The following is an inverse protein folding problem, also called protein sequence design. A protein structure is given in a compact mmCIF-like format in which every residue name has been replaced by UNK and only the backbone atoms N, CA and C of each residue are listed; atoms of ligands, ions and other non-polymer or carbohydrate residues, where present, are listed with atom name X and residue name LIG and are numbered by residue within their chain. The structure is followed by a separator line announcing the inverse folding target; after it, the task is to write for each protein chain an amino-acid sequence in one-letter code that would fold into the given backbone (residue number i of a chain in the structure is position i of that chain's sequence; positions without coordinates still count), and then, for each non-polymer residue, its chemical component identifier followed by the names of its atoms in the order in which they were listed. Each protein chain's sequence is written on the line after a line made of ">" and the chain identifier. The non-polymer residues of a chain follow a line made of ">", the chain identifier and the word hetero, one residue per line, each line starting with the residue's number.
data_IF_251914027331
#
_entry.id   IF_251914027331
#
_cell.length_a   1.000
_cell.length_b   1.000
_cell.length_c   1.000
_cell.angle_alpha   90.00
_cell.angle_beta   90.00
_cell.angle_gamma   90.00
#
_symmetry.space_group_name_H-M   'P 1'
#
loop_
_entity.id
_entity.type
_entity.pdbx_description
1 polymer ?
#
# COMPACT_ATOMS: atom_id res chain seq x y z
N UNK A 1 -41.36 -69.69 -61.45
CA UNK A 1 -42.55 -68.70 -60.86
C UNK A 1 -42.27 -68.97 -58.93
N UNK A 2 -41.44 -69.65 -58.57
CA UNK A 2 -41.02 -69.69 -56.86
C UNK A 2 -39.85 -69.31 -56.30
N UNK A 3 -39.43 -69.58 -57.00
CA UNK A 3 -37.25 -69.05 -56.68
C UNK A 3 -37.31 -67.47 -56.64
N UNK A 4 -37.93 -67.09 -58.12
CA UNK A 4 -37.44 -65.54 -58.00
C UNK A 4 -37.99 -64.59 -56.99
N UNK A 5 -39.11 -65.31 -56.43
CA UNK A 5 -39.88 -64.31 -55.68
C UNK A 5 -39.18 -64.42 -53.85
N UNK A 6 -38.31 -65.76 -53.50
CA UNK A 6 -37.91 -65.41 -52.47
C UNK A 6 -36.39 -64.74 -52.33
N UNK A 7 -36.12 -64.64 -53.66
CA UNK A 7 -35.03 -63.51 -54.05
C UNK A 7 -35.49 -62.42 -53.91
N UNK A 8 -36.11 -61.95 -54.53
CA UNK A 8 -36.98 -60.49 -54.50
C UNK A 8 -37.00 -59.63 -53.08
N UNK A 9 -37.78 -61.22 -52.13
CA UNK A 9 -38.63 -60.56 -50.88
C UNK A 9 -37.08 -60.64 -49.62
N UNK A 10 -36.29 -61.27 -50.12
CA UNK A 10 -34.72 -61.12 -49.09
C UNK A 10 -33.83 -59.77 -49.85
N UNK A 11 -33.80 -59.46 -50.96
CA UNK A 11 -33.71 -58.05 -51.31
C UNK A 11 -34.25 -56.74 -50.71
N UNK A 12 -35.63 -57.20 -50.55
CA UNK A 12 -36.52 -55.93 -49.82
C UNK A 12 -36.66 -55.90 -48.57
N UNK A 13 -36.67 -56.78 -47.88
CA UNK A 13 -36.10 -57.14 -46.49
C UNK A 13 -34.55 -56.64 -46.63
N UNK A 14 -33.67 -56.56 -46.93
CA UNK A 14 -32.07 -56.24 -46.82
C UNK A 14 -32.16 -54.86 -47.00
N UNK A 15 -33.26 -54.50 -47.70
CA UNK A 15 -33.41 -52.57 -48.01
C UNK A 15 -34.20 -52.06 -47.04
N UNK A 16 -34.99 -52.75 -46.20
CA UNK A 16 -35.72 -52.37 -45.08
C UNK A 16 -35.47 -52.31 -43.97
N UNK A 17 -34.42 -53.14 -43.49
CA UNK A 17 -33.33 -53.01 -42.46
C UNK A 17 -32.48 -52.14 -43.10
N UNK A 18 -32.13 -50.54 -43.00
CA UNK A 18 -32.19 -49.63 -42.37
C UNK A 18 -32.81 -49.38 -41.49
N UNK A 19 -32.72 -49.32 -39.87
CA UNK A 19 -33.67 -49.29 -38.85
C UNK A 19 -33.84 -47.38 -39.37
N UNK A 20 -34.90 -47.44 -38.61
CA UNK A 20 -35.25 -45.90 -38.61
C UNK A 20 -34.25 -45.21 -37.33
N UNK A 21 -33.61 -45.95 -36.67
CA UNK A 21 -33.08 -45.90 -35.56
C UNK A 21 -31.51 -45.80 -36.43
N UNK A 22 -31.14 -46.12 -37.48
CA UNK A 22 -29.90 -46.43 -38.44
C UNK A 22 -29.94 -44.80 -39.17
N UNK A 23 -30.74 -44.14 -39.16
CA UNK A 23 -31.08 -42.86 -40.02
C UNK A 23 -31.23 -41.45 -38.68
N UNK A 24 -31.93 -42.19 -37.73
CA UNK A 24 -31.46 -41.13 -36.78
C UNK A 24 -29.90 -41.03 -35.97
N UNK A 25 -29.11 -42.45 -35.82
CA UNK A 25 -28.14 -42.16 -35.83
C UNK A 25 -27.01 -41.58 -36.82
N UNK A 26 -27.27 -41.74 -38.00
CA UNK A 26 -26.75 -41.25 -39.16
C UNK A 26 -26.81 -39.50 -38.53
N UNK A 27 -27.83 -38.84 -38.88
CA UNK A 27 -28.61 -37.41 -38.70
C UNK A 27 -27.58 -36.93 -37.69
N UNK A 28 -28.10 -37.99 -36.50
CA UNK A 28 -27.49 -37.39 -34.65
C UNK A 28 -25.64 -37.73 -35.51
N UNK A 29 -24.97 -38.38 -36.01
CA UNK A 29 -23.54 -38.05 -36.26
C UNK A 29 -23.53 -36.63 -36.96
N UNK A 30 -23.73 -36.22 -38.04
CA UNK A 30 -24.15 -35.40 -38.66
C UNK A 30 -24.03 -33.67 -37.75
N UNK A 31 -25.23 -33.99 -37.05
CA UNK A 31 -25.57 -32.80 -36.41
C UNK A 31 -24.16 -32.43 -35.09
N UNK A 32 -24.25 -33.75 -34.70
CA UNK A 32 -22.95 -33.81 -33.43
C UNK A 32 -21.65 -33.41 -34.17
N UNK A 33 -20.91 -33.46 -35.76
CA UNK A 33 -20.05 -33.09 -36.31
C UNK A 33 -20.24 -31.83 -36.66
N UNK A 34 -21.08 -31.19 -37.10
CA UNK A 34 -21.73 -29.48 -36.99
C UNK A 34 -21.13 -28.83 -35.55
N UNK A 35 -22.03 -29.42 -35.15
CA UNK A 35 -21.81 -28.73 -33.48
C UNK A 35 -20.35 -29.01 -32.84
N UNK A 36 -19.20 -29.78 -33.23
CA UNK A 36 -18.55 -29.93 -33.11
C UNK A 36 -16.87 -28.82 -33.84
N UNK A 37 -17.64 -29.01 -34.85
CA UNK A 37 -16.72 -28.09 -35.95
C UNK A 37 -16.99 -26.56 -35.51
N UNK A 38 -18.41 -26.45 -35.32
CA UNK A 38 -18.74 -24.79 -34.99
C UNK A 38 -18.17 -24.64 -33.39
N UNK A 39 -17.61 -25.61 -32.38
CA UNK A 39 -16.99 -25.35 -31.32
C UNK A 39 -15.64 -25.07 -31.38
N UNK A 40 -15.42 -25.92 -32.66
CA UNK A 40 -13.85 -26.15 -32.80
C UNK A 40 -13.42 -24.49 -33.44
N UNK A 41 -14.17 -23.99 -34.41
CA UNK A 41 -14.18 -22.74 -34.99
C UNK A 41 -14.27 -21.35 -33.81
N UNK A 42 -15.30 -21.77 -32.74
CA UNK A 42 -15.54 -20.59 -31.24
C UNK A 42 -13.90 -21.01 -30.73
N UNK A 43 -13.03 -22.09 -30.48
CA UNK A 43 -12.08 -22.27 -29.84
C UNK A 43 -11.19 -21.44 -30.34
N UNK A 44 -10.63 -22.02 -31.71
CA UNK A 44 -9.62 -21.28 -32.76
C UNK A 44 -9.98 -19.45 -32.86
N UNK A 45 -11.13 -19.26 -32.79
CA UNK A 45 -11.48 -17.63 -32.43
C UNK A 45 -10.92 -17.28 -31.70
N UNK A 46 -10.96 -17.59 -30.17
CA UNK A 46 -11.01 -17.55 -28.83
C UNK A 46 -9.31 -17.58 -28.85
N UNK A 47 -8.52 -18.47 -29.26
CA UNK A 47 -7.15 -18.55 -29.01
C UNK A 47 -6.42 -17.47 -30.11
N UNK A 48 -6.97 -17.18 -31.32
CA UNK A 48 -6.04 -15.84 -31.50
C UNK A 48 -6.67 -14.97 -30.96
N UNK A 49 -7.73 -14.00 -30.37
CA UNK A 49 -8.27 -13.29 -29.40
C UNK A 49 -7.65 -13.41 -28.66
N UNK A 50 -7.28 -14.39 -27.61
CA UNK A 50 -6.17 -14.45 -26.39
C UNK A 50 -4.63 -14.47 -27.10
N UNK A 51 -4.16 -14.59 -27.96
CA UNK A 51 -2.78 -14.63 -28.03
C UNK A 51 -2.61 -12.83 -28.69
N UNK A 52 -4.24 -12.35 -29.44
CA UNK A 52 -3.57 -11.06 -30.09
C UNK A 52 -3.52 -10.26 -28.85
N UNK A 53 -4.17 -10.22 -27.60
CA UNK A 53 -4.69 -9.44 -26.56
C UNK A 53 -3.30 -9.47 -26.05
N UNK A 54 -2.57 -10.90 -25.59
CA UNK A 54 -1.23 -11.26 -24.81
C UNK A 54 -0.24 -10.42 -26.14
N UNK A 55 -0.33 -10.32 -26.97
CA UNK A 55 0.95 -9.67 -27.95
C UNK A 55 0.52 -8.22 -28.00
N UNK A 56 -0.97 -7.63 -27.82
CA UNK A 56 -0.77 -6.57 -27.50
C UNK A 56 -0.11 -5.39 -26.29
N UNK A 57 -0.68 -6.48 -24.85
CA UNK A 57 -0.15 -6.21 -23.98
C UNK A 57 1.17 -6.02 -23.74
N UNK A 58 1.90 -6.81 -24.05
CA UNK A 58 3.48 -7.06 -24.07
C UNK A 58 3.58 -5.88 -25.19
N UNK A 59 3.51 -5.75 -25.60
CA UNK A 59 3.90 -3.94 -26.83
C UNK A 59 3.57 -3.14 -26.08
N UNK A 60 3.17 -2.71 -25.53
CA UNK A 60 2.16 -1.73 -24.90
C UNK A 60 2.19 -0.91 -23.27
N UNK A 61 2.25 -2.56 -22.87
CA UNK A 61 1.99 -2.30 -21.15
C UNK A 61 3.91 -1.17 -20.87
N UNK A 62 4.69 -1.09 -21.38
CA UNK A 62 6.11 -0.70 -20.98
C UNK A 62 6.63 0.40 -21.89
N UNK A 63 4.99 0.99 -22.14
CA UNK A 63 5.73 1.99 -23.34
C UNK A 63 6.15 3.28 -22.45
N UNK A 64 7.31 4.31 -23.07
CA UNK A 64 7.79 5.61 -22.45
C UNK A 64 6.93 6.48 -22.83
N UNK A 65 5.78 7.25 -22.00
CA UNK A 65 5.34 8.47 -21.95
C UNK A 65 5.91 9.63 -22.02
N UNK A 66 6.37 10.29 -23.79
CA UNK A 66 7.05 11.34 -24.15
C UNK A 66 5.91 12.43 -23.42
N UNK A 67 6.91 13.08 -22.56
CA UNK A 67 6.24 13.94 -21.71
C UNK A 67 7.77 15.10 -21.53
N UNK A 68 7.21 16.48 -21.56
CA UNK A 68 8.33 17.54 -21.45
C UNK A 68 9.18 17.34 -19.73
N UNK A 69 10.10 17.24 -19.79
CA UNK A 69 10.37 17.36 -18.04
C UNK A 69 10.46 19.13 -17.75
N UNK A 70 10.28 19.40 -16.40
CA UNK A 70 9.76 20.76 -16.26
C UNK A 70 11.80 20.92 -15.87
N UNK A 71 11.86 22.29 -16.46
CA UNK A 71 12.86 22.78 -16.19
C UNK A 71 12.84 23.59 -14.39
N UNK A 72 13.46 22.85 -13.77
CA UNK A 72 13.28 22.95 -12.50
C UNK A 72 14.78 22.97 -11.75
N UNK A 73 15.11 23.47 -10.66
CA UNK A 73 16.40 22.96 -10.18
C UNK A 73 16.06 23.72 -8.52
N UNK A 74 16.75 22.71 -7.48
CA UNK A 74 15.99 22.48 -6.27
C UNK A 74 17.20 23.74 -5.85
N UNK A 75 16.83 24.60 -4.68
CA UNK A 75 17.96 25.41 -3.43
C UNK A 75 18.30 24.43 -3.07
N UNK A 76 19.51 25.23 -2.49
CA UNK A 76 20.67 24.22 -1.84
C UNK A 76 20.93 24.71 -0.71
N UNK A 77 20.06 25.69 -0.18
CA UNK A 77 19.70 26.19 1.01
C UNK A 77 19.46 25.29 2.45
N UNK A 78 20.24 25.59 3.86
CA UNK A 78 19.78 25.04 4.72
C UNK A 78 18.42 25.02 4.72
N UNK A 79 17.58 25.88 4.88
CA UNK A 79 15.74 26.11 4.73
C UNK A 79 15.27 24.95 4.08
N UNK A 80 15.24 24.82 3.20
CA UNK A 80 15.13 24.02 1.95
C UNK A 80 15.17 22.59 2.10
N UNK A 81 16.60 22.66 2.17
CA UNK A 81 16.98 21.44 2.87
C UNK A 81 16.21 20.47 3.88
N UNK A 82 16.13 21.32 5.22
CA UNK A 82 15.13 21.38 6.61
C UNK A 82 13.73 21.06 6.15
N UNK A 83 13.24 21.49 5.18
CA UNK A 83 12.11 21.67 4.89
C UNK A 83 11.96 20.21 4.03
N UNK A 84 12.64 20.01 3.10
CA UNK A 84 12.56 18.68 2.14
C UNK A 84 12.65 17.44 3.65
N UNK A 85 13.85 17.49 4.43
CA UNK A 85 13.90 16.19 5.29
C UNK A 85 12.47 16.05 6.06
N UNK A 86 11.64 17.54 6.58
CA UNK A 86 10.74 17.37 7.37
C UNK A 86 9.58 16.76 6.71
N UNK A 87 9.25 17.02 5.21
CA UNK A 87 8.49 16.27 4.08
C UNK A 87 8.71 14.87 4.23
N UNK A 88 10.25 14.10 3.58
CA UNK A 88 10.24 13.05 3.48
C UNK A 88 10.43 12.30 4.89
N UNK A 89 10.64 12.64 5.99
CA UNK A 89 11.24 11.75 7.22
C UNK A 89 9.17 11.50 7.91
N UNK A 90 8.52 12.89 7.91
CA UNK A 90 7.68 12.81 8.62
C UNK A 90 6.09 13.06 8.13
N UNK A 91 6.42 13.28 6.89
CA UNK A 91 4.92 13.92 6.16
C UNK A 91 4.80 13.02 5.28
N UNK A 92 5.61 12.76 3.98
CA UNK A 92 5.29 11.61 3.26
C UNK A 92 5.82 10.38 2.95
N UNK A 93 6.97 10.46 4.24
CA UNK A 93 7.06 9.29 4.14
C UNK A 93 8.01 7.89 3.48
N UNK A 94 8.87 8.92 2.62
CA UNK A 94 9.31 8.32 1.51
C UNK A 94 10.31 7.27 1.78
N UNK A 95 11.09 6.79 3.58
CA UNK A 95 11.83 6.14 3.92
C UNK A 95 10.72 4.81 4.00
N UNK A 96 9.88 4.97 4.31
CA UNK A 96 8.92 3.50 4.27
C UNK A 96 8.92 2.58 3.04
N UNK A 97 9.19 2.69 2.03
CA UNK A 97 9.57 1.89 0.81
C UNK A 97 10.60 2.30 0.28
N UNK A 98 11.52 3.16 0.91
CA UNK A 98 12.59 3.56 -0.16
C UNK A 98 14.14 3.10 0.67
N UNK A 99 13.65 2.36 2.30
CA UNK A 99 14.97 2.08 3.21
C UNK A 99 15.76 1.39 2.35
N UNK A 100 16.72 1.08 2.85
CA UNK A 100 17.85 -0.29 2.44
C UNK A 100 17.90 -1.10 3.59
N UNK A 101 18.16 -2.39 2.71
CA UNK A 101 18.15 -3.61 3.27
C UNK A 101 17.33 -4.56 4.03
N UNK A 102 15.95 -4.27 3.54
CA UNK A 102 14.38 -4.81 4.10
C UNK A 102 14.25 -4.18 5.21
N UNK A 103 14.74 -2.89 5.37
CA UNK A 103 14.80 -2.20 7.23
C UNK A 103 13.27 -1.09 6.49
N UNK A 104 12.31 -0.78 7.61
CA UNK A 104 10.96 -0.01 7.19
C UNK A 104 11.91 1.36 8.90
N UNK A 105 13.04 1.66 8.45
CA UNK A 105 13.74 2.79 9.10
C UNK A 105 13.79 3.58 8.44
N UNK A 106 14.04 4.82 8.91
CA UNK A 106 14.77 6.03 8.53
C UNK A 106 15.61 6.57 9.06
N UNK A 107 16.52 5.42 10.27
CA UNK A 107 17.95 5.72 10.21
C UNK A 107 18.88 4.86 9.19
N UNK A 108 18.11 3.75 8.44
CA UNK A 108 18.52 2.90 7.40
C UNK A 108 19.06 4.14 6.25
N UNK A 109 20.04 4.04 5.21
CA UNK A 109 20.28 4.39 4.06
C UNK A 109 19.16 4.27 3.36
N UNK A 110 18.61 5.43 2.75
CA UNK A 110 17.56 5.39 1.50
C UNK A 110 17.90 5.00 0.29
N UNK A 111 18.73 3.54 0.15
CA UNK A 111 19.44 3.12 -0.98
C UNK A 111 18.20 1.84 -1.70
N UNK A 112 17.25 1.76 -1.23
CA UNK A 112 16.08 0.87 -1.63
C UNK A 112 16.24 -0.56 -1.95
N UNK A 113 15.73 -1.68 -1.83
CA UNK A 113 15.49 -2.86 -2.07
C UNK A 113 14.77 -3.82 -1.68
N UNK A 114 13.93 -2.98 -0.75
CA UNK A 114 12.68 -3.48 0.06
C UNK A 114 11.85 -3.84 -0.90
N UNK A 115 11.46 -5.16 -0.71
CA UNK A 115 10.49 -5.75 -1.59
C UNK A 115 9.00 -6.13 -1.28
N UNK A 116 8.03 -5.44 -1.84
CA UNK A 116 7.30 -5.33 -2.15
C UNK A 116 6.28 -6.72 -2.30
N UNK A 117 5.68 -7.37 -1.90
CA UNK A 117 5.14 -8.35 -2.26
C UNK A 117 3.38 -8.16 -2.45
N UNK A 118 3.51 -7.52 -3.80
CA UNK A 118 1.93 -7.72 -4.28
C UNK A 118 1.47 -8.52 -4.68
N UNK A 119 1.58 -9.69 -4.56
CA UNK A 119 0.83 -11.13 -5.40
C UNK A 119 -0.37 -11.34 -4.95
N UNK A 120 -0.80 -10.99 -3.56
CA UNK A 120 -1.90 -10.95 -2.85
C UNK A 120 -2.88 -10.21 -3.51
N UNK A 121 -2.58 -8.40 -3.77
CA UNK A 121 -3.51 -7.63 -4.06
C UNK A 121 -4.26 -7.77 -5.31
N UNK A 122 -4.98 -7.67 -5.42
CA UNK A 122 -5.97 -7.52 -6.35
C UNK A 122 -5.55 -8.95 -7.59
N UNK A 123 -5.67 -8.29 -8.84
CA UNK A 123 -5.33 -9.75 -9.40
C UNK A 123 -3.85 -10.17 -9.32
N UNK A 124 -3.10 -10.01 -8.07
CA UNK A 124 -1.67 -10.14 -8.15
C UNK A 124 -0.60 -9.59 -9.20
N UNK A 125 -0.26 -8.44 -8.85
CA UNK A 125 0.20 -7.85 -9.32
C UNK A 125 2.10 -7.94 -9.95
N UNK A 126 2.75 -8.76 -8.34
CA UNK A 126 3.95 -8.86 -8.40
C UNK A 126 5.00 -8.60 -7.45
N UNK A 127 6.13 -8.67 -7.72
CA UNK A 127 7.04 -8.00 -6.69
C UNK A 127 7.59 -6.76 -7.21
N UNK A 128 7.56 -6.09 -6.13
CA UNK A 128 8.44 -4.37 -7.02
C UNK A 128 8.98 -4.28 -5.15
N UNK A 129 10.13 -3.37 -5.97
CA UNK A 129 11.67 -3.10 -5.21
C UNK A 129 11.52 -1.18 -4.93
N UNK A 130 12.00 -0.81 -3.83
CA UNK A 130 12.06 0.76 -3.34
C UNK A 130 13.53 1.00 -4.39
N UNK A 131 13.02 2.23 -5.02
CA UNK A 131 14.24 2.67 -5.62
C UNK A 131 15.27 3.36 -4.73
N UNK A 132 16.66 3.26 -5.18
CA UNK A 132 17.74 3.97 -4.56
C UNK A 132 17.16 5.41 -4.37
N UNK A 133 16.65 5.99 -3.66
CA UNK A 133 16.63 7.42 -3.78
C UNK A 133 18.67 8.42 -3.33
N UNK A 134 19.24 7.98 -2.97
CA UNK A 134 20.40 8.51 -2.92
C UNK A 134 21.23 9.05 -3.98
N UNK A 135 22.19 10.02 -3.78
CA UNK A 135 22.87 10.71 -4.86
C UNK A 135 23.81 10.07 -5.83
N UNK A 136 24.01 8.89 -5.32
CA UNK A 136 25.08 7.47 -5.64
C UNK A 136 24.45 7.74 -8.01
N UNK A 137 25.55 7.92 -8.41
CA UNK A 137 25.63 8.28 -9.63
C UNK A 137 25.51 7.17 -10.99
N UNK A 138 25.57 6.09 -10.07
CA UNK A 138 26.00 4.89 -10.60
C UNK A 138 24.20 3.75 -10.52
N UNK A 139 23.70 3.84 -9.58
CA UNK A 139 22.62 3.19 -9.06
C UNK A 139 21.62 3.95 -8.35
N UNK A 140 21.82 4.85 -7.96
CA UNK A 140 20.88 6.37 -7.61
C UNK A 140 20.49 7.53 -8.35
N UNK A 141 19.78 8.29 -7.61
CA UNK A 141 19.47 9.39 -8.65
C UNK A 141 20.30 10.21 -8.48
N UNK A 142 21.80 10.12 -9.05
CA UNK A 142 22.86 11.21 -9.14
C UNK A 142 22.74 11.74 -10.04
N UNK A 143 22.69 11.05 -11.45
CA UNK A 143 22.42 11.85 -13.04
C UNK A 143 21.07 11.98 -13.18
N UNK A 144 20.18 11.83 -12.53
CA UNK A 144 18.22 12.50 -12.80
C UNK A 144 18.78 14.17 -12.60
N UNK A 145 18.54 15.04 -13.37
CA UNK A 145 17.66 16.33 -13.07
C UNK A 145 16.60 16.60 -11.96
N UNK A 146 16.47 17.39 -11.40
CA UNK A 146 15.81 17.93 -10.11
C UNK A 146 14.22 17.88 -11.54
N UNK A 147 13.91 18.40 -12.61
CA UNK A 147 12.87 18.35 -13.28
C UNK A 147 12.31 16.74 -13.18
N UNK A 148 13.41 15.45 -13.62
CA UNK A 148 12.98 14.12 -13.83
C UNK A 148 12.88 14.31 -12.26
N UNK A 149 13.06 13.94 -11.28
CA UNK A 149 12.72 13.98 -10.08
C UNK A 149 11.56 13.93 -9.64
N UNK A 150 11.34 15.60 -9.68
CA UNK A 150 9.89 16.00 -9.96
C UNK A 150 8.39 15.66 -10.67
N UNK A 151 9.06 14.93 -11.78
CA UNK A 151 7.90 14.87 -12.61
C UNK A 151 7.94 13.16 -11.87
N UNK A 152 8.95 12.22 -12.01
CA UNK A 152 8.88 10.96 -10.92
C UNK A 152 7.87 10.92 -9.70
N UNK A 153 7.46 12.20 -8.80
CA UNK A 153 7.01 12.24 -7.36
C UNK A 153 6.06 12.82 -8.06
N UNK A 154 5.37 13.33 -9.00
CA UNK A 154 4.15 13.86 -8.92
C UNK A 154 3.83 13.49 -10.39
N UNK A 155 3.83 13.07 -10.78
CA UNK A 155 3.22 12.24 -12.47
C UNK A 155 3.39 10.94 -12.28
N UNK A 156 4.28 10.23 -11.64
CA UNK A 156 4.64 8.53 -11.56
C UNK A 156 5.40 8.27 -12.68
N UNK A 157 6.06 9.06 -13.71
CA UNK A 157 6.68 8.50 -14.84
C UNK A 157 8.26 8.84 -14.09
N UNK A 158 9.23 7.96 -14.19
CA UNK A 158 10.83 7.31 -14.57
C UNK A 158 11.27 8.44 -15.10
N UNK A 159 12.82 8.86 -14.94
CA UNK A 159 13.56 9.05 -16.23
C UNK A 159 12.96 9.05 -17.64
N UNK A 160 13.04 7.84 -18.08
CA UNK A 160 12.73 7.64 -19.27
C UNK A 160 11.88 7.31 -19.92
N UNK A 161 10.55 7.81 -18.91
CA UNK A 161 9.10 8.80 -19.33
C UNK A 161 8.26 7.11 -18.87
N UNK A 162 8.71 5.85 -18.34
CA UNK A 162 7.53 4.23 -17.72
C UNK A 162 6.76 4.69 -16.60
N UNK A 163 5.99 4.15 -16.68
CA UNK A 163 4.94 4.38 -15.44
C UNK A 163 5.97 3.88 -14.13
N UNK A 164 5.95 4.10 -13.53
CA UNK A 164 6.49 3.88 -12.22
C UNK A 164 5.19 3.03 -11.30
N UNK A 165 5.75 1.53 -10.70
CA UNK A 165 4.91 1.01 -10.33
C UNK A 165 3.23 1.68 -9.27
N UNK A 166 1.88 1.49 -9.00
CA UNK A 166 0.88 3.07 -8.37
C UNK A 166 1.02 2.45 -6.99
N UNK A 167 2.16 1.64 -6.72
CA UNK A 167 2.29 2.02 -4.88
C UNK A 167 3.14 3.22 -4.51
N UNK A 168 3.72 3.40 -5.43
CA UNK A 168 4.02 4.91 -5.02
C UNK A 168 3.12 5.92 -5.40
N UNK A 169 2.76 6.41 -4.37
CA UNK A 169 1.68 6.85 -3.95
C UNK A 169 1.68 8.25 -5.55
N UNK A 170 2.44 8.76 -6.07
CA UNK A 170 1.66 10.12 -7.40
C UNK A 170 0.87 10.12 -7.12
N UNK A 171 -0.48 10.19 -7.11
CA UNK A 171 -1.61 10.11 -7.26
C UNK A 171 -1.99 11.33 -6.04
N UNK A 172 -1.01 11.02 -4.91
CA UNK A 172 -1.72 11.87 -3.92
C UNK A 172 -0.89 13.51 -3.72
N UNK A 173 0.79 12.80 -4.20
CA UNK A 173 1.62 13.67 -4.30
C UNK A 173 1.70 14.79 -5.60
N UNK A 174 0.64 14.17 -6.61
CA UNK A 174 0.09 15.22 -7.97
C UNK A 174 0.24 16.47 -7.76
N UNK A 175 -0.72 16.82 -6.19
CA UNK A 175 -0.77 18.16 -5.89
C UNK A 175 0.55 18.50 -5.13
N UNK A 176 1.51 18.37 -4.47
CA UNK A 176 2.68 18.54 -3.99
C UNK A 176 2.77 20.21 -4.84
N UNK A 177 3.17 21.10 -3.77
CA UNK A 177 4.14 22.49 -4.20
C UNK A 177 4.88 22.24 -5.48
N UNK A 178 5.28 23.15 -5.80
CA UNK A 178 6.80 23.25 -6.22
C UNK A 178 7.85 23.66 -5.27
N UNK A 179 7.86 23.99 -4.73
CA UNK A 179 7.89 24.73 -3.19
C UNK A 179 8.98 23.31 -2.34
N UNK A 180 7.44 22.39 -1.87
CA UNK A 180 8.02 21.63 -1.08
C UNK A 180 8.57 20.28 -2.16
N UNK A 181 8.16 19.89 -3.39
CA UNK A 181 8.92 19.13 -4.39
C UNK A 181 10.34 19.67 -4.23
N UNK A 182 10.83 20.18 -4.82
CA UNK A 182 11.92 20.90 -4.78
C UNK A 182 12.54 21.27 -3.53
N UNK A 183 11.98 20.77 -2.28
CA UNK A 183 12.68 20.78 -1.00
C UNK A 183 12.85 19.05 -1.03
N UNK A 184 11.79 18.65 -1.15
CA UNK A 184 12.18 16.97 -1.27
C UNK A 184 13.35 16.33 -2.11
N UNK A 185 13.69 17.33 -3.16
CA UNK A 185 14.55 16.96 -3.85
C UNK A 185 15.79 17.16 -3.17
N UNK A 186 15.70 18.95 -3.04
CA UNK A 186 16.76 19.13 -2.17
C UNK A 186 17.52 18.16 -0.88
N UNK A 187 16.43 17.67 -0.14
CA UNK A 187 17.30 17.13 1.34
C UNK A 187 17.32 15.17 0.32
N UNK A 188 16.65 14.64 -1.12
CA UNK A 188 17.52 13.27 -2.07
C UNK A 188 19.04 13.61 -2.00
N UNK A 189 19.32 15.05 -2.32
CA UNK A 189 20.35 15.28 -2.97
C UNK A 189 21.73 15.39 -1.91
N UNK A 190 20.80 16.12 -0.32
CA UNK A 190 22.05 16.29 0.55
C UNK A 190 22.52 14.74 1.19
N UNK A 191 21.73 13.50 1.35
CA UNK A 191 21.88 12.46 1.65
C UNK A 191 23.07 11.41 1.27
N UNK A 192 23.58 10.66 2.24
CA UNK A 192 25.17 10.19 1.61
C UNK A 192 24.95 9.40 0.58
N UNK A 193 26.01 9.48 -0.68
CA UNK A 193 25.72 8.76 -1.83
C UNK A 193 26.25 7.07 -0.84
N UNK A 194 24.70 6.05 -2.20
CA UNK A 194 24.95 4.63 -1.42
C UNK A 194 24.64 4.05 -2.53
N UNK A 195 25.79 3.23 -2.80
CA UNK A 195 25.87 2.42 -4.21
C UNK A 195 24.95 0.92 -3.99
N UNK A 196 23.80 0.73 -4.41
CA UNK A 196 23.45 -0.19 -4.25
C UNK A 196 22.13 -0.16 -5.46
N UNK A 197 22.81 -1.68 -6.42
CA UNK A 197 21.50 -1.60 -7.43
C UNK A 197 20.24 -2.88 -6.97
N UNK A 198 19.11 -1.71 -7.38
CA UNK A 198 17.95 -2.65 -6.82
C UNK A 198 17.58 -3.72 -8.20
N UNK A 199 17.56 -4.74 -7.10
CA UNK A 199 16.45 -5.43 -8.43
C UNK A 199 15.66 -5.23 -9.20
N UNK A 200 15.24 -5.90 -10.83
CA UNK A 200 14.25 -5.04 -11.09
C UNK A 200 12.86 -5.85 -11.08
N UNK A 201 11.56 -5.36 -11.05
CA UNK A 201 10.45 -5.44 -10.70
C UNK A 201 10.23 -6.92 -11.33
N UNK A 202 9.54 -7.52 -10.84
CA UNK A 202 8.70 -9.16 -11.35
C UNK A 202 7.38 -8.85 -11.16
N UNK A 203 6.86 -8.40 -12.76
CA UNK A 203 5.47 -8.06 -13.06
C UNK A 203 4.63 -9.14 -13.33
N UNK A 204 3.34 -9.51 -13.00
CA UNK A 204 2.33 -10.36 -13.56
C UNK A 204 1.73 -9.64 -14.71
N UNK A 205 1.26 -10.94 -15.65
CA UNK A 205 0.93 -10.56 -16.85
C UNK A 205 -0.62 -10.13 -16.66
N UNK A 206 -1.12 -9.65 -15.45
CA UNK A 206 -2.41 -8.93 -15.11
C UNK A 206 -2.12 -7.43 -14.85
N UNK A 207 -0.75 -7.23 -14.10
CA UNK A 207 -0.53 -5.80 -14.35
C UNK A 207 -0.26 -5.19 -15.28
N UNK A 208 0.77 -6.23 -16.13
CA UNK A 208 0.94 -5.90 -17.66
C UNK A 208 -0.18 -5.24 -18.41
N UNK A 209 -1.38 -5.85 -18.30
CA UNK A 209 -2.93 -5.89 -19.14
C UNK A 209 -3.54 -4.69 -18.25
N UNK A 210 -3.36 -4.25 -17.01
CA UNK A 210 -3.84 -2.82 -16.80
C UNK A 210 -3.45 -2.00 -17.36
N UNK A 211 -2.02 -1.75 -17.33
CA UNK A 211 -1.11 -0.85 -18.06
C UNK A 211 -1.33 -0.50 -19.36
N UNK A 212 -1.37 -1.73 -20.03
CA UNK A 212 -1.62 -2.11 -21.51
C UNK A 212 -3.02 -1.02 -22.13
N UNK A 213 -3.73 -1.78 -21.28
CA UNK A 213 -4.98 -1.43 -21.14
C UNK A 213 -5.61 -0.04 -21.03
N UNK A 214 -4.69 0.74 -20.22
CA UNK A 214 -5.35 1.96 -19.84
C UNK A 214 -5.57 2.19 -18.89
N UNK A 215 -6.20 1.29 -17.96
CA UNK A 215 -6.65 0.94 -16.36
C UNK A 215 -6.31 1.71 -15.42
N UNK A 216 -4.81 1.64 -15.33
CA UNK A 216 -3.53 2.11 -14.66
C UNK A 216 -2.82 3.00 -15.76
N UNK A 217 -2.60 4.76 -15.46
CA UNK A 217 -2.29 6.04 -15.74
C UNK A 217 -1.14 6.79 -15.27
N UNK A 218 -0.41 7.01 -15.56
CA UNK A 218 0.32 8.24 -15.00
C UNK A 218 -0.50 9.71 -15.02
N UNK A 219 -0.29 9.97 -13.65
CA UNK A 219 -0.84 11.42 -13.38
C UNK A 219 -0.92 12.58 -14.96
N UNK A 220 -2.10 13.16 -14.91
CA UNK A 220 -1.52 14.73 -16.23
C UNK A 220 -0.65 15.39 -15.90
N UNK A 221 -0.19 15.67 -17.16
CA UNK A 221 0.97 16.63 -16.72
C UNK A 221 0.75 17.89 -16.45
N UNK A 222 1.75 18.45 -15.39
CA UNK A 222 1.55 19.71 -14.40
C UNK A 222 2.37 20.78 -15.49
N UNK A 223 1.12 21.45 -16.02
CA UNK A 223 1.82 22.46 -17.04
C UNK A 223 2.05 24.13 -16.68
N UNK A 224 1.92 24.11 -15.10
CA UNK A 224 1.57 25.16 -14.35
C UNK A 224 2.27 25.08 -13.14
N UNK A 225 2.81 26.07 -12.52
CA UNK A 225 3.34 26.44 -11.50
C UNK A 225 2.15 25.30 -10.31
N UNK A 226 2.70 24.97 -9.10
CA UNK A 226 1.53 24.33 -8.16
C UNK A 226 2.15 25.04 -7.05
N UNK A 227 1.13 26.27 -6.46
CA UNK A 227 1.63 26.87 -5.37
C UNK A 227 0.91 26.25 -4.08
N UNK A 228 1.80 25.93 -2.90
CA UNK A 228 0.81 25.66 -1.71
C UNK A 228 0.23 26.65 -0.70
N UNK A 229 -1.35 26.33 -0.57
CA UNK A 229 -1.67 27.61 0.96
C UNK A 229 -0.85 28.12 1.47
N UNK A 230 -0.68 29.27 2.14
CA UNK A 230 0.07 29.97 3.14
C UNK A 230 0.19 28.64 4.40
N UNK A 231 1.22 28.78 4.68
CA UNK A 231 1.19 27.55 5.80
C UNK A 231 0.83 28.38 6.90
N UNK A 232 -0.11 27.69 8.25
CA UNK A 232 -0.99 28.34 9.34
C UNK A 232 -1.58 27.10 9.27
N UNK A 233 -2.89 27.41 11.07
CA UNK A 233 -3.51 26.51 11.63
C UNK A 233 -4.57 27.13 10.99
N UNK A 234 -4.58 26.66 9.29
CA UNK A 234 -6.05 26.80 8.35
C UNK A 234 -6.34 25.21 8.03
N UNK A 235 -8.00 25.31 7.64
CA UNK A 235 -8.01 24.33 6.86
C UNK A 235 -7.62 24.24 5.35
N UNK A 236 -7.50 25.45 4.78
CA UNK A 236 -6.87 25.14 3.25
C UNK A 236 -5.28 24.85 3.23
N UNK A 237 -4.51 24.87 4.42
CA UNK A 237 -3.38 23.92 4.58
C UNK A 237 -3.33 22.92 5.26
N UNK A 238 -4.64 22.81 5.74
CA UNK A 238 -4.77 21.20 6.49
C UNK A 238 -5.27 19.95 5.09
N UNK A 239 -5.96 20.70 3.94
CA UNK A 239 -6.28 19.83 2.61
C UNK A 239 -5.06 19.69 2.26
N UNK A 240 -4.01 20.56 2.01
CA UNK A 240 -2.87 20.98 1.29
C UNK A 240 -1.81 19.17 2.03
N UNK A 241 -1.84 19.50 3.19
CA UNK A 241 -0.84 18.30 4.06
C UNK A 241 -2.09 17.36 3.62
N UNK A 242 -3.38 16.99 4.33
CA UNK A 242 -3.88 15.72 4.10
C UNK A 242 -3.70 15.14 2.37
N UNK A 243 -3.94 15.79 1.64
CA UNK A 243 -4.04 15.25 0.75
C UNK A 243 -2.41 14.51 -0.12
N UNK A 244 -1.53 15.94 -0.40
CA UNK A 244 -0.24 15.71 -1.39
C UNK A 244 0.77 15.84 -0.07
N UNK A 245 0.84 16.41 0.95
CA UNK A 245 2.19 16.54 1.58
C UNK A 245 2.30 15.63 2.60
N UNK A 246 1.36 14.77 3.25
CA UNK A 246 1.27 13.71 4.19
C UNK A 246 0.71 12.15 4.32
N UNK A 247 0.77 11.76 2.89
CA UNK A 247 -0.17 10.75 2.86
C UNK A 247 -1.22 10.02 3.91
N UNK A 248 -1.79 10.45 4.55
CA UNK A 248 -3.47 10.63 5.40
C UNK A 248 -4.25 9.72 3.98
N UNK A 249 -4.07 10.58 2.70
CA UNK A 249 -5.23 10.35 1.86
C UNK A 249 -5.30 8.88 1.34
N UNK A 250 -3.73 8.28 1.19
CA UNK A 250 -3.03 6.77 0.36
C UNK A 250 -4.05 5.92 1.42
N UNK A 251 -3.83 5.58 2.65
CA UNK A 251 -4.85 4.82 3.61
C UNK A 251 -5.83 5.27 4.04
N UNK A 252 -6.62 6.64 3.71
CA UNK A 252 -7.90 6.78 4.69
C UNK A 252 -9.06 7.03 3.37
N UNK A 253 -8.36 6.72 2.20
CA UNK A 253 -9.35 7.03 1.34
C UNK A 253 -10.19 5.48 0.64
N UNK A 254 -11.03 5.62 0.49
CA UNK A 254 -12.13 3.91 0.05
C UNK A 254 -11.29 3.88 -1.38
N UNK A 255 -11.92 2.39 -1.66
CA UNK A 255 -11.32 2.62 -3.15
C UNK A 255 -12.40 1.57 -3.62
N UNK A 256 -12.89 1.68 -5.29
CA UNK A 256 -13.45 1.02 -6.14
C UNK A 256 -13.01 -0.19 -5.79
N UNK A 257 -14.15 -1.26 -5.66
CA UNK A 257 -13.85 -2.66 -5.37
C UNK A 257 -14.07 -3.39 -6.91
N UNK A 258 -13.84 -2.39 -7.49
CA UNK A 258 -13.92 -3.04 -9.05
C UNK A 258 -12.69 -2.61 -9.91
N UNK A 259 -12.34 -1.38 -9.36
CA UNK A 259 -10.85 -1.16 -10.27
C UNK A 259 -10.12 -0.40 -9.65
N UNK A 260 -10.24 -0.47 -8.30
CA UNK A 260 -9.04 -0.21 -6.99
C UNK A 260 -8.94 1.09 -6.90
N UNK A 261 -9.35 1.91 -7.94
CA UNK A 261 -9.05 3.61 -8.07
C UNK A 261 -9.15 4.15 -6.52
N UNK A 262 -9.10 5.02 -6.36
CA UNK A 262 -9.46 6.40 -5.16
C UNK A 262 -10.80 6.57 -5.64
N UNK A 263 -11.88 5.98 -4.68
CA UNK A 263 -13.26 6.57 -4.45
C UNK A 263 -13.43 8.10 -4.03
N UNK A 264 -13.38 9.26 -5.06
CA UNK A 264 -13.03 10.54 -5.09
C UNK A 264 -14.76 11.06 -4.45
N UNK A 265 -15.74 10.43 -4.43
CA UNK A 265 -17.17 10.60 -3.80
C UNK A 265 -17.00 10.75 -1.90
N UNK A 266 -15.82 10.00 -1.60
CA UNK A 266 -16.24 9.75 -0.51
C UNK A 266 -14.97 9.77 0.20
N UNK A 267 -14.49 11.35 0.35
CA UNK A 267 -12.81 11.20 0.84
C UNK A 267 -13.18 11.46 2.09
N UNK A 268 -11.85 10.92 2.63
CA UNK A 268 -11.28 10.32 3.85
C UNK A 268 -12.38 9.01 4.68
N UNK A 269 -13.12 8.67 4.07
CA UNK A 269 -14.16 7.99 4.89
C UNK A 269 -13.61 6.80 5.20
N UNK A 270 -12.29 6.55 5.22
CA UNK A 270 -11.87 4.73 5.44
C UNK A 270 -11.36 3.93 4.38
N UNK A 271 -10.16 3.44 4.49
CA UNK A 271 -9.54 2.17 3.29
C UNK A 271 -10.74 1.23 3.10
N UNK A 272 -10.29 0.74 1.82
CA UNK A 272 -10.73 -0.38 1.18
C UNK A 272 -10.60 -1.83 1.54
N UNK A 273 -9.50 -1.96 1.60
CA UNK A 273 -8.92 -3.41 1.97
C UNK A 273 -8.16 -3.35 3.56
N UNK A 274 -7.78 -4.80 4.23
CA UNK A 274 -6.94 -4.55 5.26
C UNK A 274 -5.69 -5.21 4.40
N UNK A 275 -4.47 -4.50 5.59
CA UNK A 275 -3.11 -4.54 5.27
C UNK A 275 -3.17 -5.84 5.80
N UNK A 276 -2.52 -6.72 5.35
CA UNK A 276 -1.86 -7.79 6.40
C UNK A 276 -0.22 -8.14 6.38
N UNK A 277 0.02 -7.39 7.87
CA UNK A 277 1.52 -7.59 7.89
C UNK A 277 2.06 -9.04 8.81
N UNK A 278 3.15 -9.17 9.10
CA UNK A 278 3.41 -9.90 9.84
C UNK A 278 2.58 -9.77 11.39
N UNK A 279 2.19 -10.31 11.61
CA UNK A 279 1.76 -10.65 13.30
C UNK A 279 0.43 -9.37 13.06
N UNK A 280 -0.29 -8.71 12.03
CA UNK A 280 -1.46 -8.08 12.36
C UNK A 280 -2.20 -7.77 11.34
N UNK A 281 -3.29 -7.44 10.81
CA UNK A 281 -4.12 -6.93 9.73
C UNK A 281 -4.45 -5.66 10.17
N UNK A 282 -4.53 -4.57 9.25
CA UNK A 282 -5.18 -3.11 9.66
C UNK A 282 -6.01 -2.56 8.41
N UNK A 283 -6.71 -1.48 8.48
CA UNK A 283 -7.65 -1.22 7.50
C UNK A 283 -7.60 0.32 8.28
N UNK A 284 -7.51 1.40 6.76
CA UNK A 284 -7.42 2.83 7.25
C UNK A 284 -9.28 3.04 7.98
N UNK A 285 -8.82 3.89 8.78
CA UNK A 285 -10.06 4.60 9.90
C UNK A 285 -10.82 5.71 8.96
N UNK A 286 -12.17 5.53 8.91
CA UNK A 286 -12.78 6.91 8.76
C UNK A 286 -12.30 7.88 9.19
N UNK A 287 -11.81 8.88 8.48
CA UNK A 287 -11.24 10.69 9.07
C UNK A 287 -12.68 11.47 9.04
N UNK A 288 -13.71 10.93 8.55
CA UNK A 288 -14.54 12.08 8.39
C UNK A 288 -15.53 12.74 9.51
N UNK A 289 -15.73 13.68 10.16
CA UNK A 289 -16.55 13.98 11.32
C UNK A 289 -18.19 13.21 11.72
N UNK A 290 -17.92 11.88 10.96
CA UNK A 290 -19.31 11.22 11.43
C UNK A 290 -18.89 10.52 13.02
N UNK A 291 -20.26 11.13 13.66
CA UNK A 291 -20.30 10.75 15.05
C UNK A 291 -19.92 8.84 15.63
N UNK A 292 -20.47 8.02 14.39
CA UNK A 292 -20.40 6.84 14.81
C UNK A 292 -19.41 6.02 14.28
N UNK A 293 -18.50 6.46 12.95
CA UNK A 293 -17.82 5.81 12.31
C UNK A 293 -16.34 6.69 12.49
N UNK A 294 -16.52 7.74 12.29
CA UNK A 294 -15.13 8.53 11.86
C UNK A 294 -14.51 9.48 13.31
N UNK A 295 -14.35 10.55 13.43
CA UNK A 295 -14.14 10.88 14.20
C UNK A 295 -14.75 12.39 14.85
N UNK A 296 -15.95 11.92 14.78
CA UNK A 296 -16.98 12.85 15.35
C UNK A 296 -16.98 13.38 16.35
N UNK A 297 -16.46 12.48 17.24
CA UNK A 297 -16.97 12.49 19.08
C UNK A 297 -15.98 13.05 19.18
N UNK A 298 -14.27 12.96 18.74
CA UNK A 298 -13.14 13.27 19.61
C UNK A 298 -13.09 14.82 19.52
N UNK A 299 -12.66 15.31 20.26
CA UNK A 299 -11.73 16.80 20.82
C UNK A 299 -10.76 16.55 19.69
N UNK A 300 -10.29 18.29 19.62
CA UNK A 300 -8.92 18.50 18.95
C UNK A 300 -7.36 17.78 20.02
N UNK A 301 -7.69 17.80 21.62
CA UNK A 301 -6.78 17.25 22.30
C UNK A 301 -6.66 16.29 22.34
N UNK A 302 -7.89 15.17 22.14
CA UNK A 302 -7.77 14.10 21.60
C UNK A 302 -6.95 13.61 20.88
N UNK A 303 -7.65 14.20 19.70
CA UNK A 303 -6.53 13.99 17.75
C UNK A 303 -4.34 14.14 17.92
N UNK A 304 -5.07 15.35 18.33
CA UNK A 304 -3.65 15.45 18.90
C UNK A 304 -2.74 14.54 20.11
N UNK A 305 -3.30 14.47 21.04
CA UNK A 305 -2.62 13.43 21.65
C UNK A 305 -2.80 12.07 21.15
N UNK A 306 -3.74 11.46 20.07
CA UNK A 306 -3.71 10.27 19.17
C UNK A 306 -2.27 10.32 18.55
N UNK A 307 -1.98 11.73 17.23
CA UNK A 307 -1.07 11.56 16.37
C UNK A 307 0.37 11.59 17.15
N UNK A 308 0.60 12.43 18.74
CA UNK A 308 1.58 12.39 19.52
C UNK A 308 2.04 11.01 19.88
N UNK A 309 0.81 10.61 20.54
CA UNK A 309 1.44 9.44 21.13
C UNK A 309 0.63 7.86 20.49
N UNK A 310 -0.18 7.75 19.55
CA UNK A 310 -0.79 6.46 18.73
C UNK A 310 -1.85 6.19 20.26
N UNK A 311 -2.39 6.70 21.15
CA UNK A 311 -3.37 6.50 22.09
C UNK A 311 -4.71 7.12 21.47
N UNK A 312 -5.71 6.37 21.16
CA UNK A 312 -7.06 6.92 20.43
C UNK A 312 -8.04 7.25 22.11
N UNK A 313 -8.89 8.09 22.08
CA UNK A 313 -9.76 8.62 22.80
C UNK A 313 -10.35 7.26 23.67
N UNK A 314 -10.73 6.08 23.60
CA UNK A 314 -11.09 4.75 24.07
C UNK A 314 -10.14 3.60 24.75
N UNK A 315 -8.95 4.92 24.78
CA UNK A 315 -7.24 4.02 25.24
C UNK A 315 -7.19 2.75 24.63
N UNK A 316 -7.55 2.91 23.92
CA UNK A 316 -6.66 1.73 22.72
C UNK A 316 -5.25 2.30 21.84
N UNK A 317 -4.52 1.42 21.71
CA UNK A 317 -3.09 2.13 21.01
C UNK A 317 -3.36 1.43 19.50
N UNK A 318 -2.68 2.66 18.34
CA UNK A 318 -2.82 2.65 17.11
C UNK A 318 -1.70 1.68 16.99
N UNK A 319 -2.29 0.54 15.72
CA UNK A 319 -0.89 -0.11 15.21
C UNK A 319 -0.16 0.79 14.33
N UNK A 320 1.55 0.43 14.90
CA UNK A 320 2.12 1.43 14.13
C UNK A 320 2.57 1.78 12.48
N UNK A 321 1.73 0.85 11.68
CA UNK A 321 1.15 1.11 10.24
C UNK A 321 0.69 2.53 10.26
N UNK A 322 -0.23 2.79 10.94
CA UNK A 322 -0.12 4.22 11.11
C UNK A 322 1.07 4.82 11.64
N UNK A 323 1.44 5.42 10.62
CA UNK A 323 2.76 6.53 11.12
C UNK A 323 2.69 7.63 12.27
N UNK A 324 2.03 7.27 13.46
CA UNK A 324 1.79 8.57 13.87
C UNK A 324 3.27 8.83 14.76
N UNK A 325 4.29 7.50 14.96
CA UNK A 325 5.51 7.77 15.21
C UNK A 325 6.02 9.10 14.67
N UNK A 326 5.58 9.48 13.61
CA UNK A 326 6.59 10.36 12.43
C UNK A 326 5.48 11.63 12.64
N UNK A 327 3.95 11.14 12.54
CA UNK A 327 3.19 12.34 12.89
C UNK A 327 3.42 13.03 14.24
N UNK A 328 4.06 12.50 15.03
CA UNK A 328 4.59 12.73 16.70
C UNK A 328 5.72 13.75 16.39
N UNK A 329 5.92 14.26 15.28
CA UNK A 329 7.39 15.17 14.98
C UNK A 329 6.78 16.53 14.25
N UNK A 330 5.32 16.22 13.48
CA UNK A 330 4.70 17.48 13.37
C UNK A 330 5.01 18.76 13.85
N UNK A 331 5.08 19.83 13.14
CA UNK A 331 4.88 20.97 13.68
C UNK A 331 3.16 20.90 14.37
N UNK A 332 2.84 21.76 15.69
CA UNK A 332 1.77 21.95 16.45
C UNK A 332 0.80 22.31 15.28
N UNK A 333 1.35 23.49 14.68
CA UNK A 333 0.32 24.18 13.63
C UNK A 333 0.05 23.52 12.29
N UNK A 334 0.74 22.51 11.81
CA UNK A 334 0.60 21.09 10.98
C UNK A 334 -0.51 20.31 11.20
N UNK A 335 -0.34 20.04 12.39
CA UNK A 335 -1.47 18.87 12.98
C UNK A 335 -2.74 19.53 13.49
N UNK A 336 -2.75 20.43 13.81
CA UNK A 336 -3.99 21.46 13.85
C UNK A 336 -4.13 21.37 12.55
N UNK A 337 -3.84 22.28 11.27
CA UNK A 337 -4.40 22.29 10.16
C UNK A 337 -4.74 21.31 9.75
N UNK A 338 -4.13 20.31 9.54
CA UNK A 338 -4.47 18.96 9.61
C UNK A 338 -6.23 18.49 10.10
N UNK A 339 -6.41 18.97 11.71
CA UNK A 339 -7.86 18.24 12.47
C UNK A 339 -8.40 19.39 11.38
N UNK A 340 -8.63 20.77 11.38
CA UNK A 340 -9.08 21.64 11.08
C UNK A 340 -10.11 21.54 9.68
N UNK A 341 -8.91 20.93 9.08
CA UNK A 341 -9.75 19.79 7.07
C UNK A 341 -10.40 18.63 7.49
N UNK A 342 -10.32 18.05 8.62
CA UNK A 342 -10.59 16.94 8.79
C UNK A 342 -11.64 17.13 9.02
N UNK A 343 -12.04 18.12 10.29
CA UNK A 343 -13.45 18.53 10.60
C UNK A 343 -14.04 19.54 9.82
N UNK A 344 -13.40 19.72 8.63
CA UNK A 344 -14.80 20.54 7.65
C UNK A 344 -14.91 19.63 6.62
N UNK A 345 -14.66 18.25 6.54
CA UNK A 345 -15.68 17.41 5.69
C UNK A 345 -16.89 17.10 5.83
N UNK A 346 -17.30 16.92 5.22
CA UNK A 346 -19.18 16.28 4.58
C UNK A 346 -18.82 14.42 6.12
N UNK A 347 -19.52 14.78 7.14
CA UNK A 347 -19.83 13.45 7.90
C UNK A 347 -20.21 11.80 7.07
N UNK A 348 -19.18 11.10 6.87
CA UNK A 348 -19.72 10.02 6.22
C UNK A 348 -19.87 8.74 6.84
N UNK A 349 -21.11 7.73 7.40
CA UNK A 349 -21.03 6.47 7.87
C UNK A 349 -20.51 5.83 7.14
N UNK A 350 -19.23 5.25 7.36
CA UNK A 350 -18.54 4.08 6.83
C UNK A 350 -18.39 3.22 7.61
N UNK A 351 -18.71 2.42 8.70
CA UNK A 351 -17.60 1.22 9.38
C UNK A 351 -16.92 0.24 8.88
N UNK A 352 -15.61 0.49 9.07
CA UNK A 352 -14.33 -0.42 8.09
C UNK A 352 -13.93 -1.30 9.15
N UNK A 353 -13.36 -2.73 8.89
CA UNK A 353 -12.87 -3.79 9.40
C UNK A 353 -12.04 -3.20 10.66
N UNK A 354 -12.27 -3.45 11.91
CA UNK A 354 -11.50 -3.50 12.94
C UNK A 354 -10.11 -4.08 12.30
N UNK A 355 -8.71 -3.16 13.07
CA UNK A 355 -7.41 -4.15 13.01
C UNK A 355 -7.52 -5.20 13.95
N UNK A 356 -6.69 -6.14 13.44
CA UNK A 356 -6.79 -7.73 13.77
C UNK A 356 -5.38 -8.01 14.30
N UNK A 357 -5.18 -8.75 15.18
CA UNK A 357 -3.77 -9.72 15.35
C UNK A 357 -4.09 -11.10 14.48
N UNK A 358 -2.89 -11.44 14.34
CA UNK A 358 -2.56 -12.62 13.12
C UNK A 358 -1.43 -13.08 13.63
N UNK A 359 -1.48 -14.70 12.40
CA UNK A 359 -0.44 -15.23 13.50
C UNK A 359 0.07 -15.91 14.99
N UNK A 360 1.70 -15.63 15.20
CA UNK A 360 1.79 -16.00 16.78
C UNK A 360 0.86 -14.76 17.66
N UNK A 361 0.83 -13.40 17.02
CA UNK A 361 0.57 -12.56 17.83
C UNK A 361 -1.32 -13.02 18.25
N UNK A 362 -1.59 -13.14 17.44
CA UNK A 362 -3.03 -14.07 17.62
C UNK A 362 -3.43 -15.24 19.00
N UNK A 363 -2.23 -16.54 17.80
CA UNK A 363 -3.00 -17.73 18.48
C UNK A 363 -1.52 -18.28 19.46
N UNK A 364 -0.59 -17.84 19.49
CA UNK A 364 0.53 -18.21 19.86
C UNK A 364 0.56 -18.00 21.86
N UNK A 365 1.54 -18.43 22.52
CA UNK A 365 1.56 -18.71 23.32
C UNK A 365 2.81 -18.14 24.57
N UNK A 366 3.04 -18.00 25.75
CA UNK A 366 4.49 -17.67 25.98
C UNK A 366 5.25 -16.89 25.39
N UNK A 367 6.55 -16.97 25.18
CA UNK A 367 7.53 -16.12 24.74
C UNK A 367 7.28 -15.84 23.74
N UNK A 368 6.77 -17.29 22.66
CA UNK A 368 6.77 -16.96 21.41
C UNK A 368 5.61 -15.85 20.69
N UNK A 369 4.43 -15.49 21.46
CA UNK A 369 3.13 -14.83 21.11
C UNK A 369 4.19 -13.47 21.70
N UNK A 370 4.69 -13.70 23.71
CA UNK A 370 5.20 -12.49 23.44
C UNK A 370 6.48 -11.52 22.27
N UNK A 371 7.25 -12.31 21.56
CA UNK A 371 7.90 -11.54 20.44
C UNK A 371 7.61 -11.51 19.63
N UNK A 372 6.21 -11.74 18.79
CA UNK A 372 5.04 -11.36 18.10
C UNK A 372 4.52 -10.02 18.28
N UNK A 373 3.63 -10.30 19.80
CA UNK A 373 3.04 -8.98 19.86
C UNK A 373 4.26 -7.77 20.19
N UNK A 374 5.45 -8.00 20.44
CA UNK A 374 6.44 -6.84 20.95
C UNK A 374 6.87 -6.74 19.33
N UNK A 375 7.33 -7.16 18.31
CA UNK A 375 7.46 -6.90 17.38
C UNK A 375 6.13 -6.01 16.58
N UNK A 376 4.90 -6.25 16.91
CA UNK A 376 4.09 -5.17 16.46
C UNK A 376 3.40 -3.82 17.17
N UNK A 377 4.04 -3.87 18.60
CA UNK A 377 3.76 -2.54 19.54
C UNK A 377 5.23 -1.98 20.00
N UNK A 378 6.14 -2.83 19.61
CA UNK A 378 6.98 -2.28 21.21
C UNK A 378 8.22 -2.24 20.32
N UNK A 379 8.27 -2.52 18.94
CA UNK A 379 9.36 -2.69 18.24
C UNK A 379 9.86 -1.07 18.15
N UNK A 380 8.68 -0.32 17.58
CA UNK A 380 9.38 0.94 17.13
C UNK A 380 9.92 1.70 17.98
N UNK A 381 9.20 2.02 19.44
CA UNK A 381 10.51 2.05 20.67
C UNK A 381 11.69 2.00 21.37
N UNK A 382 11.62 0.38 21.06
CA UNK A 382 12.44 -0.17 22.45
C UNK A 382 13.45 -0.55 21.41
N UNK A 383 13.29 -0.89 20.00
CA UNK A 383 14.30 -1.65 19.26
C UNK A 383 14.31 -3.55 19.30
N UNK A 384 14.54 -4.32 18.42
CA UNK A 384 13.84 -5.55 18.31
C UNK A 384 14.65 -6.58 19.89
N UNK A 385 15.66 -6.08 20.18
CA UNK A 385 16.19 -6.93 21.49
C UNK A 385 15.91 -5.93 22.98
N UNK A 386 15.16 -4.84 22.81
CA UNK A 386 15.22 -3.68 23.83
C UNK A 386 16.61 -2.88 24.26
N UNK A 387 17.16 -2.45 22.89
CA UNK A 387 18.49 -1.98 23.24
C UNK A 387 17.69 -0.36 22.72
N UNK A 388 17.25 -0.23 22.56
CA UNK A 388 16.58 1.67 22.09
C UNK A 388 16.17 1.28 20.55
N UNK A 389 15.47 2.09 20.34
CA UNK A 389 14.90 2.76 18.92
C UNK A 389 14.54 3.79 18.25
N UNK A 390 14.25 4.23 17.32
CA UNK A 390 14.34 5.55 16.95
C UNK A 390 13.68 6.45 17.34
N UNK A 391 12.41 6.25 18.66
CA UNK A 391 12.19 6.75 19.63
C UNK A 391 12.24 7.56 20.96
N UNK A 392 13.13 6.13 21.33
CA UNK A 392 13.33 6.10 22.43
C UNK A 392 15.07 5.65 22.53
N UNK A 393 16.34 6.33 23.04
CA UNK A 393 17.20 5.22 23.14
C UNK A 393 16.91 4.95 24.71
N UNK A 394 16.53 4.14 25.22
CA UNK A 394 16.00 3.77 26.61
C UNK A 394 16.44 2.21 25.98
N UNK A 395 17.45 1.90 27.02
CA UNK A 395 17.68 0.21 26.66
C UNK A 395 16.74 -0.32 28.07
N UNK A 396 15.37 -0.71 27.13
CA UNK A 396 14.30 -1.40 28.24
C UNK A 396 14.88 -2.90 28.68
N UNK A 397 15.89 -3.29 28.00
CA UNK A 397 17.00 -4.55 28.61
C UNK A 397 17.14 -4.47 29.50
N UNK A 398 18.13 -3.15 29.81
CA UNK A 398 18.78 -2.92 31.13
C UNK A 398 18.04 -2.52 32.01
N UNK A 399 16.63 -1.68 32.11
CA UNK A 399 15.98 -1.02 32.70
C UNK A 399 15.06 -2.61 33.13
N UNK A 400 14.62 -3.07 32.67
CA UNK A 400 13.88 -4.64 33.05
C UNK A 400 14.82 -5.52 34.04
N UNK A 401 15.78 -5.86 33.94
CA UNK A 401 16.37 -6.39 34.93
C UNK A 401 16.45 -5.60 36.51
N UNK A 402 15.91 -5.03 36.20
CA UNK A 402 15.89 -3.84 37.84
C UNK A 402 14.95 -4.11 38.93
N UNK A 403 13.48 -4.76 37.76
CA UNK A 403 11.59 -4.72 38.17
C UNK A 403 11.40 -5.81 37.88
N UNK A 404 10.65 -6.70 39.12
CA UNK A 404 10.11 -7.80 39.36
C UNK A 404 8.77 -7.81 37.81
N UNK A 405 8.34 -8.76 37.55
CA UNK A 405 7.20 -9.09 36.36
C UNK A 405 6.20 -8.80 36.73
N UNK A 406 5.49 -8.23 38.07
CA UNK A 406 4.35 -7.77 38.20
C UNK A 406 4.58 -6.33 38.10
N UNK A 407 5.98 -6.13 37.93
CA UNK A 407 5.98 -4.22 37.88
C UNK A 407 6.22 -4.06 36.17
N UNK A 408 6.82 -4.95 35.43
CA UNK A 408 6.56 -4.76 34.50
C UNK A 408 5.55 -4.85 33.76
N UNK A 409 5.17 -5.85 34.23
CA UNK A 409 3.38 -5.93 33.62
C UNK A 409 2.85 -4.80 33.89
N UNK A 410 2.80 -4.11 35.44
CA UNK A 410 1.93 -2.84 35.19
C UNK A 410 2.46 -1.95 34.78
N UNK A 411 3.54 -1.67 34.05
CA UNK A 411 4.20 -0.91 32.98
C UNK A 411 3.63 -0.91 31.79
N UNK A 412 3.53 -2.09 31.11
CA UNK A 412 2.65 -2.24 30.29
C UNK A 412 1.63 -2.22 30.24
N UNK A 413 0.77 -2.61 31.33
CA UNK A 413 -0.91 -1.96 31.07
C UNK A 413 -1.25 -1.21 31.12
N UNK A 414 -0.33 0.23 31.91
CA UNK A 414 -0.64 1.44 32.90
C UNK A 414 0.08 2.47 31.55
N UNK A 415 1.47 2.08 31.27
CA UNK A 415 1.79 2.96 30.41
C UNK A 415 3.24 3.58 31.34
N UNK A 416 3.61 4.39 31.08
CA UNK A 416 4.57 5.42 32.21
C UNK A 416 4.00 6.43 31.86
N UNK A 417 3.81 7.35 32.89
CA UNK A 417 3.31 8.46 33.26
C UNK A 417 4.18 9.54 32.82
N UNK A 418 4.20 10.82 31.79
CA UNK A 418 5.39 11.53 31.96
C UNK A 418 6.05 11.23 30.25
N UNK A 419 5.69 9.98 30.52
CA UNK A 419 6.82 9.31 28.89
C UNK A 419 5.24 9.67 27.80
N UNK A 420 6.84 9.03 26.56
CA UNK A 420 5.81 8.84 25.26
C UNK A 420 5.31 7.30 25.21
N UNK A 421 5.71 6.89 26.70
CA UNK A 421 5.17 5.09 26.66
C UNK A 421 3.53 5.13 26.93
N UNK A 422 2.88 4.60 25.79
CA UNK A 422 1.07 4.42 26.38
C UNK A 422 1.43 3.12 26.96
N UNK A 423 -0.19 3.17 27.73
CA UNK A 423 -1.06 1.92 28.64
C UNK A 423 -1.41 1.36 27.64
N UNK A 424 -0.79 -0.36 27.47
CA UNK A 424 -1.92 -1.46 26.29
C UNK A 424 -2.73 -2.30 27.35
N UNK A 425 -3.15 -2.01 28.46
CA UNK A 425 -4.21 -2.74 29.31
C UNK A 425 -5.78 -2.59 28.44
N UNK A 426 -6.14 -1.73 28.02
CA UNK A 426 -6.90 -1.92 27.19
C UNK A 426 -6.90 -2.28 25.61
N UNK A 427 -5.51 -2.38 25.24
CA UNK A 427 -5.65 -3.14 23.61
C UNK A 427 -5.19 -4.44 23.76
N UNK A 428 -4.86 -5.35 25.00
CA UNK A 428 -4.10 -6.09 25.38
C UNK A 428 -4.63 -6.98 26.53
N UNK A 429 -5.02 -8.25 26.37
CA UNK A 429 -5.03 -9.05 27.27
C UNK A 429 -4.21 -9.31 28.50
N UNK A 430 -4.29 -9.35 29.72
CA UNK A 430 -3.45 -9.75 30.99
C UNK A 430 -2.64 -11.13 30.38
N UNK A 431 -3.26 -12.17 29.77
CA UNK A 431 -1.84 -13.42 29.41
C UNK A 431 -1.50 -12.45 28.14
N UNK A 432 -1.61 -11.61 27.36
CA UNK A 432 -0.56 -11.16 26.25
C UNK A 432 0.42 -10.73 26.70
N UNK A 433 0.16 -9.67 27.61
CA UNK A 433 0.79 -9.05 28.79
C UNK A 433 1.84 -9.56 29.61
N UNK A 434 1.58 -10.91 30.03
CA UNK A 434 2.22 -11.74 30.75
C UNK A 434 3.02 -12.67 29.63
N UNK A 435 2.89 -12.94 28.34
CA UNK A 435 3.58 -13.22 27.40
C UNK A 435 4.71 -11.98 27.10
N UNK A 436 4.10 -11.08 26.51
CA UNK A 436 5.53 -10.07 26.61
C UNK A 436 6.39 -9.96 27.73
N UNK A 437 5.94 -10.16 28.97
CA UNK A 437 7.18 -10.29 30.36
C UNK A 437 8.12 -11.53 29.88
N UNK A 438 7.26 -12.48 29.10
CA UNK A 438 8.27 -13.43 28.74
C UNK A 438 8.85 -13.57 28.37
N UNK A 439 8.84 -12.72 27.08
CA UNK A 439 9.82 -12.14 25.93
C UNK A 439 10.65 -11.39 26.85
N UNK A 440 10.37 -10.30 27.08
CA UNK A 440 11.39 -9.28 27.57
C UNK A 440 12.71 -10.15 28.83
N UNK A 441 12.14 -11.46 29.19
CA UNK A 441 13.30 -11.79 29.97
C UNK A 441 13.77 -13.20 29.24
N UNK A 442 13.47 -13.13 27.98
CA UNK A 442 14.64 -14.19 27.29
C UNK A 442 15.97 -13.49 26.53
N UNK A 443 16.16 -12.43 26.95
CA UNK A 443 17.54 -11.36 26.24
C UNK A 443 18.49 -11.44 27.16
#
# INVERSE_FOLDING_TARGET
>A
MRLMWLRRFNELIIRSVTSEKDKEEIEMKKWLRRILKGLGILVGVLVVLVIGLVVYVQLTWDRPVSRAVPQMTAPTDAQTVARGEYLYEYSNLCWMCHGSQGSHSPEEPQAGGLEFDATEIGPGFGFFYGSNLTPDPETGIGTWSDGELVRAIREGLDREGHLIFPVMPYEFAHGLSDEDALALVAYMRSLPPVRNKVPANRTSFAYKALIGLGMVKPQPAITAPVVAPPRGTTAEYGKYLAWHASGCAECHMPRSPNTGASDMTRPFAGGLFPFPEEGFSTTGSNLTPDMATGIGDWTEEQFMTAMRTGLRPDGTVMLPFMPWPSYARWSEEDLRAAWLYLRSLEPIAHEVPASTLTGAAATGTGAARGEALFGVYCLVCHGEKGTGGPLTAVALKDAAQGMDDATLATFIAEGLPGTSMPGFGKTLTDEQIADLVAFIRSW
#
